data_IF_606690688866
#
_entry.id   IF_606690688866
#
_cell.length_a   1.000
_cell.length_b   1.000
_cell.length_c   1.000
_cell.angle_alpha   90.00
_cell.angle_beta   90.00
_cell.angle_gamma   90.00
#
_symmetry.space_group_name_H-M   'P 1'
#
loop_
_entity.id
_entity.type
_entity.pdbx_description
1 polymer ?
#
# COMPACT_ATOMS: atom_id res chain seq x y z
N UNK A 1 22.29 20.58 15.03
CA UNK A 1 21.71 19.63 13.75
C UNK A 1 21.99 18.42 13.46
N UNK A 2 22.61 18.98 12.16
CA UNK A 2 23.04 17.55 11.66
C UNK A 2 23.85 17.09 12.44
N UNK A 3 24.93 16.63 13.60
CA UNK A 3 25.29 15.40 13.72
C UNK A 3 24.18 14.94 14.61
N UNK A 4 23.44 15.63 15.62
CA UNK A 4 22.19 15.06 16.17
C UNK A 4 21.06 13.76 15.28
N UNK A 5 20.86 14.38 13.99
CA UNK A 5 19.94 13.93 12.57
C UNK A 5 20.77 12.67 12.60
N UNK A 6 21.84 12.65 12.05
CA UNK A 6 22.80 11.86 11.44
C UNK A 6 22.71 10.50 12.72
N UNK A 7 22.99 10.95 13.94
CA UNK A 7 22.61 9.70 14.71
C UNK A 7 20.95 9.20 15.53
N UNK A 8 20.36 10.22 14.90
CA UNK A 8 19.02 9.70 14.87
C UNK A 8 17.99 9.27 14.26
N UNK A 9 18.49 9.03 13.08
CA UNK A 9 17.27 9.14 12.09
C UNK A 9 16.50 7.72 11.52
N UNK A 10 17.52 7.08 11.98
CA UNK A 10 17.11 5.58 12.05
C UNK A 10 15.60 5.55 13.07
N UNK A 11 16.11 6.44 14.54
CA UNK A 11 15.12 6.23 15.72
C UNK A 11 13.67 7.06 15.02
N UNK A 12 13.96 8.11 14.70
CA UNK A 12 13.03 8.87 13.20
C UNK A 12 12.28 7.90 12.59
N UNK A 13 12.80 7.16 12.12
CA UNK A 13 12.18 6.55 10.73
C UNK A 13 11.02 5.20 11.52
N UNK A 14 11.99 4.91 12.36
CA UNK A 14 11.32 4.05 13.31
C UNK A 14 9.83 4.32 13.92
N UNK A 15 10.21 5.35 14.75
CA UNK A 15 9.22 5.76 15.26
C UNK A 15 7.88 6.72 14.75
N UNK A 16 7.93 7.07 13.07
CA UNK A 16 7.26 7.61 12.21
C UNK A 16 7.04 6.06 11.73
N UNK A 17 6.86 4.95 11.56
CA UNK A 17 6.28 3.43 11.28
C UNK A 17 5.58 3.29 12.12
N UNK A 18 6.11 3.17 13.83
CA UNK A 18 5.23 2.49 14.43
C UNK A 18 3.94 3.80 15.14
N UNK A 19 4.20 4.82 14.85
CA UNK A 19 3.15 6.05 15.49
C UNK A 19 2.18 6.27 13.76
N UNK A 20 2.58 5.56 12.88
CA UNK A 20 1.35 5.32 11.51
C UNK A 20 0.56 5.12 11.83
N UNK A 21 0.03 3.92 12.20
CA UNK A 21 -1.52 3.71 12.45
C UNK A 21 -2.25 4.24 13.34
N UNK A 22 -1.75 4.92 13.72
CA UNK A 22 -2.40 5.97 15.08
C UNK A 22 -2.56 7.13 14.20
N UNK A 23 -1.34 7.93 13.49
CA UNK A 23 -1.70 9.02 12.57
C UNK A 23 -3.23 8.63 11.09
N UNK A 24 -3.17 7.78 10.78
CA UNK A 24 -4.13 7.14 10.24
C UNK A 24 -5.73 7.13 10.88
N UNK A 25 -5.79 6.48 12.43
CA UNK A 25 -6.69 6.30 13.22
C UNK A 25 -7.07 7.85 13.47
N UNK A 26 -5.98 9.08 13.94
CA UNK A 26 -6.61 10.06 13.89
C UNK A 26 -7.28 10.66 12.92
N UNK A 27 -7.05 10.90 11.59
CA UNK A 27 -7.41 11.49 10.76
C UNK A 27 -9.16 11.04 10.37
N UNK A 28 -9.07 9.51 10.66
CA UNK A 28 -10.19 8.33 10.40
C UNK A 28 -11.30 9.45 11.43
N UNK A 29 -10.77 9.51 13.16
CA UNK A 29 -11.90 10.23 13.50
C UNK A 29 -12.38 11.34 13.50
N UNK A 30 -11.09 12.05 13.31
CA UNK A 30 -11.31 13.44 12.77
C UNK A 30 -12.37 13.69 11.85
N UNK A 31 -12.66 13.12 10.61
CA UNK A 31 -13.48 12.79 9.66
C UNK A 31 -15.10 12.26 9.79
N UNK A 32 -15.02 11.14 10.57
CA UNK A 32 -15.89 10.45 11.14
C UNK A 32 -16.86 10.79 11.93
N UNK A 33 -16.16 11.28 13.15
CA UNK A 33 -16.45 11.31 14.25
C UNK A 33 -16.92 12.99 14.73
N UNK A 34 -15.58 13.91 14.75
CA UNK A 34 -15.70 15.24 14.42
C UNK A 34 -16.16 15.93 13.61
N UNK A 35 -16.34 15.12 12.50
CA UNK A 35 -16.59 15.93 10.86
C UNK A 35 -15.71 16.95 10.42
N UNK A 36 -14.37 17.06 10.94
CA UNK A 36 -13.37 17.99 10.46
C UNK A 36 -12.95 17.53 9.35
N UNK A 37 -13.01 18.20 7.92
CA UNK A 37 -12.34 17.54 6.68
C UNK A 37 -10.99 17.91 7.07
N UNK A 38 -10.35 18.11 8.13
CA UNK A 38 -8.83 18.37 8.32
C UNK A 38 -7.94 16.96 8.04
N UNK A 39 -6.86 17.10 6.97
CA UNK A 39 -6.51 15.45 6.51
C UNK A 39 -4.82 15.83 7.49
N UNK A 40 -4.88 15.17 8.78
CA UNK A 40 -3.94 15.69 9.87
C UNK A 40 -2.52 14.83 9.13
N UNK A 41 -3.09 13.96 8.39
CA UNK A 41 -1.90 12.91 8.37
C UNK A 41 -1.19 13.51 7.23
N UNK A 42 -1.79 13.91 6.44
CA UNK A 42 -0.91 14.58 5.10
C UNK A 42 0.38 15.66 6.18
N UNK A 43 -0.11 16.19 6.67
CA UNK A 43 1.20 17.40 7.29
C UNK A 43 2.09 16.52 7.66
N UNK A 44 1.66 15.48 8.58
CA UNK A 44 3.09 14.29 9.30
C UNK A 44 3.81 13.78 8.41
N UNK A 45 2.73 13.33 7.13
CA UNK A 45 4.07 12.55 6.05
C UNK A 45 4.76 13.52 5.47
N UNK A 46 4.61 14.61 5.15
CA UNK A 46 5.22 15.60 4.71
C UNK A 46 6.44 16.16 5.31
N UNK A 47 6.25 16.06 6.48
CA UNK A 47 7.23 16.89 7.62
C UNK A 47 8.26 15.82 7.67
N UNK A 48 7.57 14.07 7.69
CA UNK A 48 8.75 12.94 7.42
C UNK A 48 9.47 13.20 5.98
N UNK A 49 8.84 13.46 5.32
CA UNK A 49 9.11 13.61 3.52
C UNK A 49 10.42 14.22 3.91
N UNK A 50 10.32 15.59 4.53
CA UNK A 50 11.17 16.63 4.60
C UNK A 50 12.63 16.08 5.38
N UNK A 51 12.03 15.81 6.75
CA UNK A 51 13.11 14.93 7.31
C UNK A 51 14.37 14.47 6.35
N UNK A 52 13.63 12.97 5.72
CA UNK A 52 14.47 12.65 4.82
C UNK A 52 14.97 13.13 3.96
N UNK A 53 14.14 13.51 3.50
CA UNK A 53 14.88 14.24 2.02
C UNK A 53 16.28 15.30 2.97
N UNK A 54 15.98 16.15 3.31
CA UNK A 54 17.27 17.11 4.16
C UNK A 54 18.02 16.16 4.40
N UNK A 55 17.95 15.22 5.19
CA UNK A 55 19.30 14.05 5.43
C UNK A 55 19.97 13.81 4.21
N UNK A 56 18.97 13.29 3.53
CA UNK A 56 19.81 12.58 1.82
C UNK A 56 20.14 13.68 0.84
N UNK A 57 19.95 15.28 1.21
CA UNK A 57 20.69 16.33 0.52
C UNK A 57 21.77 16.89 1.10
N UNK A 58 21.88 16.92 2.63
CA UNK A 58 22.38 17.84 3.51
C UNK A 58 23.54 16.93 4.77
N UNK A 59 23.39 15.97 4.62
CA UNK A 59 23.63 15.36 5.66
C UNK A 59 24.70 13.90 5.39
N UNK A 60 23.99 13.45 4.48
CA UNK A 60 24.73 12.12 3.61
C UNK A 60 26.00 12.21 2.89
N UNK A 61 27.10 11.40 3.26
CA UNK A 61 28.03 11.40 2.80
C UNK A 61 28.24 10.58 1.01
N UNK A 62 27.60 9.90 1.08
CA UNK A 62 27.46 8.64 0.31
C UNK A 62 27.57 9.19 -1.41
N UNK A 63 28.29 8.50 -1.92
CA UNK A 63 29.12 9.41 -3.73
C UNK A 63 27.66 8.88 -4.14
N UNK A 64 26.98 8.07 -3.95
CA UNK A 64 25.62 8.58 -4.88
C UNK A 64 24.18 9.30 -4.80
N UNK A 65 25.08 10.33 -3.49
CA UNK A 65 23.68 11.40 -3.29
C UNK A 65 24.02 12.47 -4.76
N UNK A 66 25.08 12.72 -5.23
CA UNK A 66 25.01 13.49 -6.64
C UNK A 66 23.68 13.02 -7.66
N UNK A 67 23.82 11.99 -7.90
CA UNK A 67 22.47 11.17 -8.69
C UNK A 67 21.45 11.42 -8.08
N UNK A 68 21.36 11.50 -7.00
CA UNK A 68 19.70 11.87 -5.83
C UNK A 68 19.21 13.45 -6.03
N UNK A 69 20.40 14.25 -6.20
CA UNK A 69 20.11 15.50 -6.15
C UNK A 69 19.82 15.88 -7.43
N UNK A 70 20.55 15.47 -8.43
CA UNK A 70 19.99 15.48 -9.81
C UNK A 70 17.91 14.75 -9.96
N UNK A 71 17.89 13.85 -9.61
CA UNK A 71 16.71 13.49 -9.65
C UNK A 71 15.76 14.28 -8.97
N UNK A 72 16.14 14.89 -7.67
CA UNK A 72 15.30 15.79 -6.97
C UNK A 72 15.06 17.14 -7.84
N UNK A 73 15.78 17.71 -8.56
CA UNK A 73 15.81 18.45 -9.23
C UNK A 73 15.09 18.11 -10.48
N UNK A 74 14.90 17.31 -11.22
CA UNK A 74 13.99 16.95 -12.14
C UNK A 74 12.49 16.99 -11.77
N UNK A 75 11.94 16.11 -10.69
CA UNK A 75 11.05 16.01 -9.92
C UNK A 75 10.77 17.44 -9.52
N UNK A 76 11.48 18.45 -8.81
CA UNK A 76 11.38 19.83 -8.30
C UNK A 76 10.49 20.84 -9.48
N UNK A 77 11.51 20.55 -10.78
CA UNK A 77 11.00 21.24 -12.17
C UNK A 77 9.38 20.61 -12.31
N UNK A 78 9.20 19.47 -12.79
CA UNK A 78 7.94 19.00 -12.85
C UNK A 78 6.75 19.71 -11.95
N UNK A 79 7.24 19.30 -10.83
CA UNK A 79 6.30 19.94 -9.77
C UNK A 79 6.19 21.32 -9.81
N UNK A 80 6.77 22.13 -10.13
CA UNK A 80 6.81 23.24 -10.23
C UNK A 80 6.02 23.46 -11.53
N UNK A 81 5.86 22.99 -12.80
CA UNK A 81 5.06 23.07 -13.76
C UNK A 81 3.58 22.10 -13.47
N UNK A 82 3.81 21.52 -13.12
CA UNK A 82 2.37 21.07 -12.67
C UNK A 82 1.28 21.53 -10.95
N UNK A 83 2.23 22.87 -10.42
CA UNK A 83 1.45 23.50 -9.10
C UNK A 83 1.28 24.94 -10.50
N UNK A 84 1.83 25.07 -11.22
CA UNK A 84 1.54 26.61 -11.97
C UNK A 84 0.72 26.41 -12.93
N UNK A 85 0.47 24.94 -13.35
CA UNK A 85 -0.60 24.65 -14.13
C UNK A 85 -2.06 24.76 -13.25
N UNK A 86 -2.01 24.29 -12.24
CA UNK A 86 -2.88 23.91 -11.66
C UNK A 86 -3.59 25.09 -10.88
N UNK A 87 -2.59 25.92 -10.48
CA UNK A 87 -3.14 27.62 -10.15
C UNK A 87 -3.89 28.34 -11.00
N UNK A 88 -3.36 28.18 -12.23
CA UNK A 88 -4.20 28.83 -13.54
C UNK A 88 -5.61 28.24 -13.76
N UNK A 89 -5.77 27.13 -13.93
CA UNK A 89 -6.62 26.11 -14.92
C UNK A 89 -7.44 25.45 -13.93
N UNK A 90 -7.28 24.81 -12.51
CA UNK A 90 -8.01 23.81 -11.68
C UNK A 90 -8.11 24.32 -10.41
N UNK A 91 -8.63 23.50 -9.48
CA UNK A 91 -9.01 23.70 -8.06
C UNK A 91 -7.28 23.44 -7.03
N UNK A 92 -6.76 24.20 -7.43
CA UNK A 92 -5.35 24.41 -6.64
C UNK A 92 -4.81 23.69 -5.47
N UNK A 93 -6.02 24.11 -4.56
CA UNK A 93 -5.82 22.67 -2.94
C UNK A 93 -5.44 21.26 -3.37
N UNK A 94 -6.79 20.72 -3.89
CA UNK A 94 -6.72 19.76 -3.96
C UNK A 94 -6.10 19.01 -5.32
N UNK A 95 -5.36 19.86 -6.22
CA UNK A 95 -4.59 19.08 -7.20
C UNK A 95 -3.17 19.18 -6.38
N UNK A 96 -2.63 19.96 -5.66
CA UNK A 96 -1.23 20.12 -5.37
C UNK A 96 -1.18 18.91 -4.29
N UNK A 97 -2.46 18.80 -3.23
CA UNK A 97 -2.68 18.13 -2.25
C UNK A 97 -2.51 16.40 -2.73
N UNK A 98 -2.68 15.67 -4.05
CA UNK A 98 -2.88 14.69 -4.52
C UNK A 98 -1.27 14.34 -5.34
N UNK A 99 -1.10 15.89 -5.76
CA UNK A 99 0.17 15.51 -6.68
C UNK A 99 1.63 15.30 -5.70
N UNK A 100 1.65 16.02 -4.44
CA UNK A 100 2.16 15.74 -3.03
C UNK A 100 1.85 13.82 -2.92
N UNK A 101 0.70 13.60 -2.75
CA UNK A 101 0.08 12.67 -2.02
C UNK A 101 0.76 11.43 -3.09
N UNK A 102 0.97 11.79 -4.74
CA UNK A 102 1.55 10.40 -5.57
C UNK A 102 3.21 10.26 -5.51
N UNK A 103 3.91 11.79 -5.33
CA UNK A 103 4.98 11.86 -5.56
C UNK A 103 5.76 11.57 -4.12
N UNK A 104 5.17 11.31 -3.31
CA UNK A 104 5.34 11.00 -1.53
C UNK A 104 6.00 9.78 -2.06
N UNK A 105 6.11 8.70 -2.76
CA UNK A 105 6.83 7.19 -2.94
C UNK A 105 7.99 7.28 -3.98
N UNK A 106 8.37 8.05 -4.84
CA UNK A 106 9.67 7.93 -5.58
C UNK A 106 10.78 8.64 -4.65
N UNK A 107 9.82 9.99 -4.37
CA UNK A 107 11.00 11.17 -3.28
C UNK A 107 11.23 10.06 -1.49
N UNK A 108 10.41 9.53 -1.39
CA UNK A 108 11.11 8.95 0.10
C UNK A 108 12.19 7.91 -0.21
N UNK A 109 11.51 6.54 -1.43
CA UNK A 109 11.90 5.72 -2.20
C UNK A 109 13.66 6.65 -1.85
N UNK A 110 14.25 7.32 -2.68
CA UNK A 110 15.09 7.40 -3.09
C UNK A 110 15.97 8.10 -1.95
N UNK A 111 15.08 8.89 -0.84
CA UNK A 111 16.01 9.49 0.48
C UNK A 111 16.11 8.14 1.08
N UNK A 112 15.16 7.26 0.96
CA UNK A 112 15.68 6.10 2.03
C UNK A 112 16.63 5.57 1.37
N UNK A 113 16.60 4.93 0.41
CA UNK A 113 17.68 4.67 -0.42
C UNK A 113 18.93 5.19 0.03
N UNK A 114 19.30 6.44 0.03
CA UNK A 114 20.93 7.08 0.13
C UNK A 114 20.82 6.50 2.07
N UNK A 115 19.97 6.69 3.19
CA UNK A 115 19.89 6.12 4.19
C UNK A 115 20.38 5.09 4.40
N UNK A 116 19.86 4.08 3.52
CA UNK A 116 20.45 2.52 4.00
C UNK A 116 21.62 2.41 3.35
N UNK A 117 22.37 3.26 2.09
CA UNK A 117 23.98 3.48 1.73
C UNK A 117 24.49 3.78 2.31
N UNK A 118 24.19 4.85 3.88
CA UNK A 118 24.69 4.96 4.70
C UNK A 118 25.16 3.91 5.99
N UNK A 119 24.32 2.81 5.66
CA UNK A 119 24.49 1.71 6.49
C UNK A 119 23.69 1.46 7.43
N UNK A 120 22.34 2.71 7.54
CA UNK A 120 21.52 2.71 8.06
C UNK A 120 20.58 2.37 8.38
N UNK A 121 20.05 1.21 8.42
CA UNK A 121 19.27 0.21 8.04
C UNK A 121 18.05 -0.28 9.15
N UNK A 122 16.67 0.15 8.43
CA UNK A 122 15.42 -0.46 9.55
C UNK A 122 15.44 -1.84 9.55
N UNK A 123 15.18 -2.41 10.96
CA UNK A 123 14.92 -3.86 11.04
C UNK A 123 13.62 -4.08 10.71
N UNK A 124 13.60 -5.55 9.96
CA UNK A 124 12.33 -5.68 9.91
C UNK A 124 11.07 -6.11 10.65
N UNK A 125 11.36 -6.55 11.89
CA UNK A 125 10.79 -6.76 12.71
C UNK A 125 9.24 -5.16 13.19
N UNK A 126 10.03 -4.46 12.67
CA UNK A 126 9.35 -3.02 13.19
C UNK A 126 7.98 -3.22 12.17
N UNK A 127 7.91 -4.18 10.93
CA UNK A 127 6.85 -4.00 9.98
C UNK A 127 5.97 -5.63 10.88
N UNK A 128 6.61 -5.75 11.20
CA UNK A 128 5.43 -6.66 12.43
C UNK A 128 4.70 -6.46 13.57
N UNK A 129 5.50 -5.72 13.91
CA UNK A 129 4.80 -4.57 14.95
C UNK A 129 3.85 -3.53 14.27
N UNK A 130 4.28 -3.12 13.55
CA UNK A 130 3.11 -1.95 12.31
C UNK A 130 2.05 -3.15 11.95
N UNK A 131 1.89 -3.99 12.14
CA UNK A 131 1.22 -5.01 11.55
C UNK A 131 -0.10 -5.45 12.80
N UNK A 132 0.87 -5.84 13.38
CA UNK A 132 0.12 -6.28 14.96
C UNK A 132 -1.06 -4.67 15.80
N UNK A 133 -0.57 -3.91 15.62
CA UNK A 133 -0.93 -2.09 15.89
C UNK A 133 -1.92 -2.26 14.79
N UNK A 134 -1.75 -2.32 13.38
CA UNK A 134 -3.14 -2.39 12.73
C UNK A 134 -4.19 -3.48 12.91
N UNK A 135 -3.63 -4.67 13.18
CA UNK A 135 -4.60 -5.92 13.55
C UNK A 135 -5.75 -5.46 14.66
N UNK A 136 -4.61 -5.13 16.03
CA UNK A 136 -5.57 -4.88 17.17
C UNK A 136 -6.58 -2.96 16.86
N UNK A 137 -6.10 -2.38 16.02
CA UNK A 137 -6.45 -1.13 15.73
C UNK A 137 -7.45 -1.28 14.65
N UNK A 138 -8.16 -2.64 13.84
CA UNK A 138 -9.57 -3.11 13.57
C UNK A 138 -10.13 -4.28 14.34
N UNK A 139 -9.42 -5.16 14.89
CA UNK A 139 -10.47 -6.22 15.63
C UNK A 139 -10.80 -5.42 17.05
N UNK A 140 -10.13 -4.59 17.49
CA UNK A 140 -11.07 -4.24 18.33
C UNK A 140 -12.42 -3.84 18.86
N UNK A 141 -12.29 -2.74 17.68
CA UNK A 141 -13.74 -1.76 17.16
C UNK A 141 -14.36 -2.64 16.40
N UNK A 142 -14.36 -3.79 15.82
CA UNK A 142 -15.24 -4.51 15.61
C UNK A 142 -15.47 -6.21 16.84
N UNK A 143 -14.82 -5.93 17.71
CA UNK A 143 -15.78 -6.72 18.81
C UNK A 143 -16.41 -5.81 19.56
N UNK A 144 -16.14 -4.63 19.74
CA UNK A 144 -16.78 -3.79 20.51
C UNK A 144 -18.05 -3.13 19.86
N UNK A 145 -18.23 -3.08 18.36
CA UNK A 145 -19.21 -2.90 17.47
C UNK A 145 -19.13 -0.83 17.29
N UNK A 146 -17.47 -0.53 17.50
CA UNK A 146 -17.51 0.83 17.70
C UNK A 146 -17.01 1.15 15.82
N UNK A 147 -16.69 0.29 15.54
CA UNK A 147 -16.27 0.58 13.59
C UNK A 147 -16.65 0.95 13.15
N UNK A 148 -16.25 1.56 12.32
CA UNK A 148 -16.39 2.39 10.61
C UNK A 148 -16.75 1.23 10.11
N UNK A 149 -18.35 1.76 8.72
CA UNK A 149 -18.43 0.75 7.89
C UNK A 149 -18.01 1.05 6.52
N UNK A 150 -17.35 -0.19 5.89
CA UNK A 150 -16.21 -0.34 4.95
C UNK A 150 -16.42 0.48 3.74
N UNK A 151 -18.39 0.54 3.54
CA UNK A 151 -18.78 0.88 2.22
C UNK A 151 -19.79 2.15 2.93
N UNK A 152 -19.78 2.79 2.12
CA UNK A 152 -21.01 3.38 2.20
C UNK A 152 -22.62 3.13 1.61
N UNK A 153 -22.90 2.76 0.79
CA UNK A 153 -23.63 1.44 0.06
C UNK A 153 -24.06 0.11 0.55
N UNK A 154 -24.45 -0.49 -0.33
CA UNK A 154 -25.53 -1.94 0.07
C UNK A 154 -24.08 -2.93 0.15
N UNK A 155 -22.83 -2.65 0.11
CA UNK A 155 -22.13 -3.55 0.73
C UNK A 155 -21.68 -3.40 2.49
N UNK A 156 -21.39 -4.54 2.75
CA UNK A 156 -21.35 -4.54 4.10
C UNK A 156 -19.64 -4.98 4.40
N UNK A 157 -19.37 -4.30 5.58
CA UNK A 157 -17.42 -4.49 6.25
C UNK A 157 -17.55 -3.37 7.08
N UNK A 158 -16.46 -3.89 7.81
CA UNK A 158 -15.81 -2.73 8.58
C UNK A 158 -14.13 -2.96 8.93
N UNK A 159 -13.44 -1.74 8.67
CA UNK A 159 -12.24 -1.79 8.67
C UNK A 159 -11.96 -1.16 10.16
N UNK A 160 -12.86 -1.60 11.15
CA UNK A 160 -12.35 -0.74 12.11
C UNK A 160 -12.25 0.85 12.18
N UNK A 161 -11.53 1.41 12.96
CA UNK A 161 -11.56 3.26 12.86
C UNK A 161 -11.20 3.51 12.07
N UNK A 162 -10.52 3.10 10.66
CA UNK A 162 -10.29 3.12 9.53
C UNK A 162 -11.05 4.11 8.54
N UNK A 163 -10.49 4.79 7.38
CA UNK A 163 -11.43 5.37 6.46
C UNK A 163 -10.96 4.44 5.03
N UNK A 164 -10.05 3.93 4.75
CA UNK A 164 -9.63 3.52 3.22
C UNK A 164 -9.59 2.09 3.54
N UNK A 165 -10.51 1.31 2.66
CA UNK A 165 -10.41 0.42 3.27
C UNK A 165 -9.23 -0.73 1.85
N UNK A 166 -8.92 0.16 0.93
CA UNK A 166 -8.28 -0.60 -0.43
C UNK A 166 -6.70 -0.37 0.65
N UNK A 167 -6.40 0.56 1.27
CA UNK A 167 -5.11 0.66 1.73
C UNK A 167 -4.75 0.16 3.33
N UNK A 168 -6.12 -0.04 3.91
CA UNK A 168 -6.19 -1.36 5.17
C UNK A 168 -6.02 -2.38 4.74
N UNK A 169 -6.27 -2.87 3.45
CA UNK A 169 -6.37 -4.11 2.39
C UNK A 169 -5.09 -4.26 2.14
N UNK A 170 -4.32 -3.59 1.50
CA UNK A 170 -3.20 -3.55 1.60
C UNK A 170 -2.05 -4.01 2.27
N UNK A 171 -2.06 -2.63 3.44
CA UNK A 171 -1.28 -3.11 4.15
C UNK A 171 -1.26 -4.30 4.97
N UNK A 172 -2.57 -4.57 5.41
CA UNK A 172 -2.98 -6.24 6.06
C UNK A 172 -2.25 -7.16 5.09
N UNK A 173 -1.86 -7.21 4.02
CA UNK A 173 -1.71 -7.91 3.11
C UNK A 173 -0.07 -8.05 3.16
N UNK A 174 0.65 -6.68 2.72
CA UNK A 174 1.79 -6.38 2.21
C UNK A 174 2.30 -6.94 3.87
N UNK A 175 1.83 -6.57 5.07
CA UNK A 175 2.44 -6.92 6.01
C UNK A 175 2.56 -8.59 6.85
N UNK A 176 1.46 -8.93 6.45
CA UNK A 176 0.95 -10.34 7.25
C UNK A 176 2.33 -11.28 7.44
N UNK A 177 3.24 -11.61 6.25
CA UNK A 177 4.46 -12.05 6.05
C UNK A 177 5.35 -11.87 7.40
N UNK A 178 5.54 -10.57 7.32
CA UNK A 178 6.33 -10.35 8.40
C UNK A 178 6.23 -10.99 10.18
N UNK A 179 4.76 -10.61 10.08
CA UNK A 179 4.07 -11.06 11.59
C UNK A 179 4.45 -12.69 11.77
N UNK A 180 3.50 -13.01 10.66
CA UNK A 180 3.63 -14.86 10.61
C UNK A 180 5.35 -15.17 10.88
N UNK A 181 6.04 -14.46 10.31
CA UNK A 181 7.32 -15.02 10.48
C UNK A 181 8.31 -14.77 12.41
N UNK A 182 7.51 -13.93 12.59
CA UNK A 182 7.86 -13.81 14.17
C UNK A 182 6.98 -14.46 14.85
N UNK A 183 5.84 -14.21 14.64
CA UNK A 183 4.89 -15.64 15.62
C UNK A 183 5.31 -16.76 15.45
N UNK A 184 5.91 -17.30 14.10
CA UNK A 184 6.10 -18.83 14.21
C UNK A 184 7.33 -18.68 15.02
N UNK A 185 8.74 -18.04 14.91
CA UNK A 185 9.67 -17.77 15.02
C UNK A 185 9.58 -18.16 17.54
N UNK A 186 8.42 -17.52 17.61
CA UNK A 186 7.92 -17.87 18.99
C UNK A 186 8.00 -19.51 19.21
N UNK A 187 7.79 -19.98 18.40
CA UNK A 187 7.27 -21.43 19.01
C UNK A 187 5.85 -21.94 19.47
N UNK A 188 5.05 -21.16 19.84
CA UNK A 188 4.05 -20.81 20.81
C UNK A 188 3.27 -21.16 19.75
N UNK A 189 2.17 -22.68 20.58
CA UNK A 189 0.94 -23.17 19.32
C UNK A 189 -0.03 -22.27 19.71
N UNK A 190 -0.47 -22.34 21.18
CA UNK A 190 -1.72 -21.73 21.56
C UNK A 190 -1.23 -19.84 20.93
N UNK A 191 -0.54 -19.26 21.08
CA UNK A 191 -0.58 -18.17 20.62
C UNK A 191 -0.84 -17.96 18.77
N UNK A 192 -0.39 -18.87 18.20
CA UNK A 192 -0.21 -19.16 16.94
C UNK A 192 -1.70 -19.17 16.66
N UNK A 193 -2.54 -20.39 17.13
CA UNK A 193 -3.95 -20.65 17.06
C UNK A 193 -4.85 -19.20 17.38
N UNK A 194 -4.85 -18.71 18.15
CA UNK A 194 -5.22 -17.09 18.34
C UNK A 194 -5.52 -16.01 17.41
N UNK A 195 -3.37 -15.73 17.22
CA UNK A 195 -3.94 -15.02 16.25
C UNK A 195 -4.16 -15.67 14.93
N UNK A 196 -4.32 -16.88 14.42
CA UNK A 196 -4.95 -17.12 13.60
C UNK A 196 -6.41 -17.06 13.28
N UNK A 197 -6.82 -17.10 14.33
CA UNK A 197 -8.70 -17.04 14.58
C UNK A 197 -8.76 -15.39 14.20
N UNK A 198 -8.01 -14.50 15.26
CA UNK A 198 -7.77 -13.29 14.91
C UNK A 198 -7.84 -12.58 13.80
N UNK A 199 -6.70 -13.27 12.87
CA UNK A 199 -6.54 -12.63 11.42
C UNK A 199 -7.59 -13.05 10.28
N UNK A 200 -8.23 -14.13 10.42
CA UNK A 200 -9.10 -14.85 9.91
C UNK A 200 -10.43 -13.94 10.31
N UNK A 201 -11.30 -13.98 11.28
CA UNK A 201 -11.54 -12.58 11.27
C UNK A 201 -12.17 -11.34 10.66
N UNK A 202 -10.77 -10.94 11.39
CA UNK A 202 -10.31 -9.58 10.86
C UNK A 202 -11.24 -9.49 9.25
N UNK A 203 -9.98 -10.23 8.62
CA UNK A 203 -9.89 -10.68 7.21
C UNK A 203 -11.21 -10.78 6.11
N UNK A 204 -11.86 -11.48 6.69
CA UNK A 204 -13.59 -11.99 6.61
C UNK A 204 -14.67 -10.77 6.56
N UNK A 205 -14.22 -9.92 7.87
CA UNK A 205 -15.01 -8.93 8.31
C UNK A 205 -14.77 -7.44 7.65
N UNK A 206 -13.60 -7.46 7.23
CA UNK A 206 -13.96 -6.20 5.58
C UNK A 206 -14.23 -6.21 5.06
N UNK A 207 -14.88 -7.79 4.46
CA UNK A 207 -15.88 -7.30 3.68
C UNK A 207 -15.43 -7.45 1.93
N UNK A 208 -13.70 -6.97 2.08
CA UNK A 208 -13.21 -7.27 0.62
C UNK A 208 -12.48 -8.39 0.42
N UNK A 209 -12.49 -8.73 -1.33
CA UNK A 209 -11.47 -9.94 -1.92
C UNK A 209 -9.97 -10.03 -1.13
N UNK A 210 -9.64 -9.02 -1.00
CA UNK A 210 -8.02 -8.64 -1.02
C UNK A 210 -7.44 -9.53 0.26
N UNK A 211 -7.73 -9.06 1.45
CA UNK A 211 -7.34 -9.51 2.71
C UNK A 211 -7.68 -11.13 2.53
N UNK A 212 -8.75 -11.76 2.45
CA UNK A 212 -9.41 -12.57 2.48
C UNK A 212 -8.38 -14.02 1.49
N UNK A 213 -8.14 -13.85 0.42
CA UNK A 213 -7.58 -14.50 -0.83
C UNK A 213 -6.33 -14.07 -0.45
N UNK A 214 -5.26 -13.15 -0.17
CA UNK A 214 -3.74 -13.32 0.19
C UNK A 214 -3.57 -13.07 1.66
N UNK A 215 -4.64 -13.65 2.30
CA UNK A 215 -4.11 -13.95 3.96
C UNK A 215 -3.96 -15.58 3.73
N UNK A 216 -4.77 -16.64 2.58
CA UNK A 216 -4.72 -18.20 2.78
C UNK A 216 -3.73 -18.30 1.64
N UNK A 217 -3.15 -16.96 0.85
CA UNK A 217 -2.08 -17.55 0.10
C UNK A 217 -0.98 -17.51 0.81
N UNK A 218 -0.54 -16.26 1.71
CA UNK A 218 0.43 -16.33 3.02
C UNK A 218 0.27 -17.36 3.75
N UNK A 219 -0.36 -17.87 3.89
CA UNK A 219 -0.59 -19.47 5.19
C UNK A 219 0.10 -20.44 4.07
N UNK A 220 -0.74 -20.50 2.91
CA UNK A 220 0.41 -21.77 2.29
C UNK A 220 1.55 -21.43 1.60
N UNK A 221 1.73 -20.62 1.67
CA UNK A 221 3.21 -20.14 0.90
C UNK A 221 3.66 -20.40 1.96
N UNK A 222 3.63 -19.82 3.44
CA UNK A 222 4.71 -20.58 4.72
C UNK A 222 4.29 -22.07 4.83
N UNK A 223 3.22 -22.88 4.33
CA UNK A 223 3.38 -24.28 4.92
C UNK A 223 4.33 -24.67 3.28
N UNK A 224 4.61 -24.45 2.27
CA UNK A 224 5.46 -24.75 1.51
C UNK A 224 6.52 -24.58 1.90
N UNK A 225 7.36 -23.28 2.35
CA UNK A 225 8.43 -23.00 2.94
C UNK A 225 9.18 -23.78 3.80
N UNK A 226 8.11 -24.47 4.48
CA UNK A 226 8.38 -24.98 6.23
C UNK A 226 8.62 -26.45 5.43
N UNK A 227 7.47 -27.02 4.86
CA UNK A 227 7.47 -28.34 4.35
C UNK A 227 8.69 -28.88 4.61
N UNK A 228 9.28 -28.18 3.76
CA UNK A 228 10.84 -28.91 3.35
C UNK A 228 12.14 -29.22 4.31
N UNK A 229 11.88 -27.82 5.14
CA UNK A 229 13.02 -27.40 6.49
C UNK A 229 12.78 -27.45 7.50
N UNK A 230 11.62 -27.81 8.02
CA UNK A 230 11.62 -27.81 9.46
C UNK A 230 10.31 -28.56 9.81
N UNK A 231 10.10 -29.87 10.04
CA UNK A 231 8.55 -30.21 10.54
C UNK A 231 7.55 -29.51 11.53
N UNK A 232 9.04 -29.10 13.10
CA UNK A 232 8.25 -28.60 13.83
C UNK A 232 7.02 -26.98 13.73
N UNK A 233 7.98 -26.11 13.00
CA UNK A 233 7.28 -25.17 12.20
C UNK A 233 6.14 -25.49 11.46
N UNK A 234 5.81 -26.53 10.85
CA UNK A 234 4.74 -26.56 9.97
C UNK A 234 3.39 -27.13 10.89
N UNK A 235 4.12 -27.82 11.92
CA UNK A 235 2.48 -28.04 13.06
C UNK A 235 2.28 -26.54 13.52
N UNK A 236 2.90 -26.02 13.87
CA UNK A 236 2.56 -24.56 14.10
C UNK A 236 1.14 -23.84 12.79
N UNK A 237 1.29 -24.45 11.70
CA UNK A 237 0.59 -23.62 10.20
C UNK A 237 -0.50 -24.67 9.79
N UNK A 238 -0.01 -25.98 9.83
CA UNK A 238 -0.45 -26.52 9.58
C UNK A 238 -2.15 -26.76 10.86
N UNK A 239 -1.86 -27.13 11.18
CA UNK A 239 -2.89 -27.49 12.89
C UNK A 239 -3.94 -25.91 12.43
N UNK A 240 -3.62 -25.00 12.57
CA UNK A 240 -4.52 -23.54 12.24
C UNK A 240 -5.19 -23.46 10.97
N UNK A 241 -4.87 -23.98 9.90
CA UNK A 241 -5.11 -24.39 8.72
C UNK A 241 -6.07 -25.03 8.18
N UNK A 242 -6.00 -26.46 9.20
CA UNK A 242 -7.17 -27.11 9.47
C UNK A 242 -8.43 -27.11 9.53
N UNK A 243 -8.08 -26.35 10.91
CA UNK A 243 -9.18 -25.65 11.73
C UNK A 243 -9.96 -24.38 10.58
N UNK A 244 -8.88 -23.90 9.88
CA UNK A 244 -9.98 -22.59 9.43
C UNK A 244 -10.66 -23.54 7.86
N UNK A 245 -10.32 -24.33 7.53
CA UNK A 245 -10.91 -25.12 6.49
C UNK A 245 -12.31 -25.70 7.35
N UNK A 246 -12.31 -26.42 8.42
CA UNK A 246 -13.47 -26.82 8.62
C UNK A 246 -14.12 -25.88 9.18
N UNK A 247 -13.87 -24.99 9.71
CA UNK A 247 -15.25 -23.62 10.21
C UNK A 247 -15.10 -22.81 9.57
N UNK A 248 -14.44 -23.08 8.10
CA UNK A 248 -14.69 -22.18 7.28
C UNK A 248 -16.45 -22.67 6.23
N UNK A 249 -16.48 -23.57 5.86
CA UNK A 249 -17.57 -24.29 5.66
C UNK A 249 -18.79 -24.00 6.11
N UNK A 250 -18.94 -23.51 7.87
CA UNK A 250 -20.18 -22.86 8.38
C UNK A 250 -20.06 -21.86 8.70
N UNK A 251 -19.13 -21.18 9.23
CA UNK A 251 -19.20 -19.50 9.34
C UNK A 251 -19.04 -18.47 7.79
N UNK A 252 -18.72 -18.77 7.04
CA UNK A 252 -18.37 -18.43 5.70
C UNK A 252 -19.47 -17.80 4.93
N UNK A 253 -20.75 -18.23 5.20
CA UNK A 253 -22.16 -17.95 4.98
C UNK A 253 -22.69 -16.23 6.00
N UNK A 254 -21.96 -16.41 6.96
CA UNK A 254 -22.67 -15.69 7.97
C UNK A 254 -21.66 -14.52 7.72
N UNK A 255 -20.33 -14.31 6.99
CA UNK A 255 -19.43 -13.47 7.02
C UNK A 255 -19.63 -11.99 6.38
N UNK A 256 -19.81 -11.28 6.19
CA UNK A 256 -19.05 -9.59 5.28
C UNK A 256 -18.94 -9.87 4.15
N UNK A 257 -17.78 -10.62 3.66
CA UNK A 257 -17.16 -11.10 2.50
C UNK A 257 -18.29 -11.60 1.88
N UNK A 258 -19.00 -12.88 2.80
CA UNK A 258 -20.06 -13.78 1.33
C UNK A 258 -21.19 -12.88 1.33
N UNK A 259 -21.67 -11.71 2.03
CA UNK A 259 -22.99 -11.57 1.93
C UNK A 259 -22.42 -10.23 0.45
N UNK A 260 -21.34 -10.11 0.46
CA UNK A 260 -20.77 -8.62 -0.63
C UNK A 260 -20.88 -9.68 -1.77
N UNK A 261 -20.42 -10.94 -2.02
CA UNK A 261 -20.14 -12.00 -2.79
C UNK A 261 -21.51 -11.71 -3.36
N UNK A 262 -22.66 -12.24 -2.30
CA UNK A 262 -23.73 -12.67 -3.27
C UNK A 262 -24.46 -11.46 -3.55
N UNK A 263 -24.39 -10.38 -3.40
CA UNK A 263 -24.74 -8.83 -3.42
C UNK A 263 -24.32 -8.99 -4.71
N UNK A 264 -22.97 -9.21 -5.18
CA UNK A 264 -22.36 -9.03 -6.64
C UNK A 264 -22.99 -9.92 -7.68
N UNK A 265 -23.10 -11.15 -7.35
CA UNK A 265 -24.30 -12.08 -8.15
C UNK A 265 -25.58 -11.88 -8.34
N UNK A 266 -26.13 -11.56 -7.19
CA UNK A 266 -27.29 -11.05 -7.42
C UNK A 266 -27.46 -9.78 -8.47
N UNK A 267 -26.90 -8.72 -8.37
CA UNK A 267 -26.47 -7.57 -8.72
C UNK A 267 -26.28 -7.85 -10.59
N UNK A 268 -25.57 -9.00 -10.72
CA UNK A 268 -25.17 -9.63 -12.39
C UNK A 268 -26.08 -10.57 -12.85
N UNK A 269 -27.36 -11.06 -12.11
CA UNK A 269 -28.01 -11.64 -12.22
C UNK A 269 -27.72 -13.23 -12.43
N UNK A 270 -26.18 -13.64 -12.11
CA UNK A 270 -25.61 -14.75 -11.99
C UNK A 270 -26.30 -16.17 -11.77
N UNK A 271 -26.78 -16.74 -12.37
CA UNK A 271 -27.56 -18.19 -12.08
C UNK A 271 -25.99 -19.23 -12.32
N UNK A 272 -25.29 -19.30 -13.12
CA UNK A 272 -24.43 -20.49 -14.05
C UNK A 272 -23.46 -20.00 -13.87
N UNK A 273 -21.78 -20.61 -13.51
CA UNK A 273 -20.70 -20.57 -13.72
C UNK A 273 -20.44 -19.85 -14.91
N UNK A 274 -20.82 -20.24 -16.17
CA UNK A 274 -20.93 -19.25 -17.55
C UNK A 274 -21.23 -17.81 -17.57
N UNK A 275 -21.95 -17.51 -16.58
CA UNK A 275 -22.68 -16.16 -16.70
C UNK A 275 -21.34 -15.48 -15.69
N UNK A 276 -20.46 -16.05 -15.29
CA UNK A 276 -19.59 -15.26 -14.71
C UNK A 276 -18.63 -15.20 -15.38
N UNK A 277 -18.58 -15.90 -16.72
CA UNK A 277 -17.17 -15.79 -17.80
C UNK A 277 -17.34 -14.73 -18.88
N UNK A 278 -18.25 -13.80 -18.93
CA UNK A 278 -18.44 -12.57 -19.90
C UNK A 278 -17.66 -11.50 -19.51
N UNK A 279 -17.09 -11.04 -20.15
CA UNK A 279 -15.72 -10.03 -19.91
C UNK A 279 -16.75 -8.93 -18.93
N UNK A 280 -18.11 -8.78 -18.83
CA UNK A 280 -19.02 -7.73 -18.00
C UNK A 280 -19.00 -7.83 -16.90
N UNK A 281 -19.34 -9.15 -16.87
CA UNK A 281 -19.01 -9.85 -15.27
C UNK A 281 -17.84 -10.39 -14.95
N UNK A 282 -16.58 -10.47 -14.97
CA UNK A 282 -15.52 -10.57 -15.14
C UNK A 282 -15.17 -9.13 -14.34
N UNK A 283 -15.36 -8.20 -15.09
CA UNK A 283 -14.75 -6.20 -14.99
C UNK A 283 -15.73 -6.18 -13.57
N UNK A 284 -17.11 -6.35 -13.72
CA UNK A 284 -17.69 -5.77 -12.48
C UNK A 284 -17.96 -6.96 -10.78
N UNK A 285 -17.30 -8.07 -11.02
CA UNK A 285 -16.79 -9.17 -10.03
C UNK A 285 -15.63 -9.41 -9.75
N UNK A 286 -14.42 -9.22 -11.00
CA UNK A 286 -13.20 -9.45 -10.27
C UNK A 286 -12.80 -8.00 -10.06
N UNK A 287 -12.78 -6.84 -10.92
CA UNK A 287 -11.94 -5.66 -10.91
C UNK A 287 -12.91 -4.48 -10.32
N UNK A 288 -14.07 -4.82 -10.13
CA UNK A 288 -15.18 -4.12 -9.64
C UNK A 288 -15.23 -2.64 -10.51
N UNK A 289 -15.82 -2.86 -11.86
CA UNK A 289 -15.52 -1.83 -12.64
C UNK A 289 -14.67 -0.93 -12.86
N UNK A 290 -13.22 -1.71 -12.40
CA UNK A 290 -12.25 -0.53 -12.53
C UNK A 290 -11.80 -0.77 -14.72
N UNK A 291 -11.98 -1.70 -14.90
CA UNK A 291 -11.81 -1.68 -16.50
C UNK A 291 -12.07 -0.55 -17.36
N UNK A 292 -14.12 -0.33 -16.93
CA UNK A 292 -15.32 1.05 -17.18
C UNK A 292 -14.08 1.66 -17.10
N UNK A 293 -13.67 2.06 -15.76
CA UNK A 293 -13.27 3.69 -15.54
C UNK A 293 -11.71 3.87 -16.35
N UNK A 294 -10.71 2.48 -16.54
CA UNK A 294 -10.03 2.73 -17.36
C UNK A 294 -10.10 2.96 -18.95
N UNK A 295 -10.83 2.58 -19.06
CA UNK A 295 -11.50 2.95 -21.13
C UNK A 295 -11.89 4.24 -21.09
N UNK A 296 -12.73 4.72 -20.19
CA UNK A 296 -13.29 5.96 -20.21
C UNK A 296 -11.74 6.97 -19.84
N UNK A 297 -10.64 6.80 -18.94
CA UNK A 297 -10.04 7.66 -18.37
C UNK A 297 -8.70 7.65 -19.50
N UNK A 298 -8.83 6.23 -20.25
CA UNK A 298 -7.90 6.37 -21.23
C UNK A 298 -8.44 7.18 -22.93
N UNK A 299 -9.61 6.72 -23.36
CA UNK A 299 -10.22 7.54 -24.12
C UNK A 299 -9.76 8.90 -23.42
N UNK A 300 -10.18 9.66 -22.65
CA UNK A 300 -9.90 10.92 -22.50
C UNK A 300 -8.68 11.42 -22.23
N UNK A 301 -8.20 11.11 -22.12
CA UNK A 301 -6.20 11.34 -22.35
C UNK A 301 -5.96 11.08 -23.62
N UNK A 302 -6.47 10.15 -24.28
CA UNK A 302 -6.37 10.33 -25.90
C UNK A 302 -6.49 10.89 -26.59
N UNK A 303 -7.47 11.51 -26.23
CA UNK A 303 -8.38 12.88 -26.58
C UNK A 303 -7.59 14.19 -26.62
N UNK A 304 -7.21 14.26 -25.71
CA UNK A 304 -6.33 15.52 -24.81
C UNK A 304 -5.59 16.25 -25.52
N UNK A 305 -4.82 17.16 -25.18
CA UNK A 305 -3.60 17.82 -25.71
C UNK A 305 -2.21 17.55 -25.56
N UNK A 306 -1.51 17.79 -26.18
CA UNK A 306 -0.01 17.48 -26.01
C UNK A 306 0.52 17.77 -24.89
N UNK A 307 0.18 19.00 -24.19
CA UNK A 307 0.32 19.12 -23.01
C UNK A 307 0.13 18.29 -21.80
N UNK A 308 -1.31 17.47 -22.06
CA UNK A 308 -1.83 16.48 -21.18
C UNK A 308 -1.28 15.57 -21.01
N UNK A 309 -0.80 14.95 -22.33
CA UNK A 309 0.17 13.71 -22.82
C UNK A 309 1.29 13.48 -22.20
N UNK A 310 1.94 14.76 -22.08
CA UNK A 310 3.48 15.16 -21.17
C UNK A 310 3.12 14.93 -19.86
N UNK A 311 2.15 16.06 -19.20
CA UNK A 311 2.16 16.23 -17.56
C UNK A 311 1.24 15.76 -17.10
N UNK A 312 0.19 14.64 -17.89
CA UNK A 312 -0.71 14.53 -17.05
C UNK A 312 -2.00 15.57 -17.55
N UNK A 313 -3.39 14.79 -17.26
CA UNK A 313 -4.98 15.27 -16.83
C UNK A 313 -5.02 16.00 -15.46
N UNK A 314 -4.46 15.60 -14.40
CA UNK A 314 -4.45 16.27 -13.28
C UNK A 314 -5.14 14.98 -12.86
N UNK A 315 -5.96 15.96 -11.40
CA UNK A 315 -6.57 15.15 -10.68
C UNK A 315 -8.63 15.65 -10.95
N UNK A 316 -8.77 16.73 -11.22
CA UNK A 316 -9.84 17.38 -11.38
C UNK A 316 -10.95 17.02 -12.31
N UNK A 317 -10.51 16.62 -13.40
CA UNK A 317 -11.12 16.60 -14.75
C UNK A 317 -12.16 15.37 -15.07
N UNK A 318 -13.74 15.98 -15.22
CA UNK A 318 -14.84 15.37 -15.17
C UNK A 318 -14.63 14.11 -16.66
N UNK A 319 -14.71 12.51 -15.79
CA UNK A 319 -14.53 11.62 -16.64
C UNK A 319 -16.08 11.44 -17.48
N UNK A 320 -16.92 12.48 -18.44
CA UNK A 320 -17.81 11.80 -19.06
C UNK A 320 -19.18 12.05 -18.34
N UNK A 321 -19.41 12.56 -16.90
CA UNK A 321 -20.55 13.01 -16.02
C UNK A 321 -20.31 14.05 -15.78
N UNK A 322 -21.68 14.60 -16.16
CA UNK A 322 -21.93 16.07 -15.81
C UNK A 322 -22.01 16.08 -13.77
N UNK A 323 -22.39 15.61 -13.32
CA UNK A 323 -22.61 15.69 -11.88
C UNK A 323 -21.27 14.56 -11.04
N UNK A 324 -19.77 15.10 -11.15
CA UNK A 324 -19.21 14.16 -10.54
C UNK A 324 -17.76 14.37 -10.39
N UNK A 325 -17.56 14.55 -9.30
CA UNK A 325 -15.86 13.97 -8.08
C UNK A 325 -15.72 12.93 -8.74
N UNK A 326 -14.47 12.95 -9.38
CA UNK A 326 -13.44 12.32 -10.31
C UNK A 326 -13.19 10.90 -9.22
N UNK A 327 -13.47 10.49 -10.17
CA UNK A 327 -13.50 8.53 -9.89
C UNK A 327 -11.71 8.20 -9.95
N UNK A 328 -11.18 8.05 -9.08
CA UNK A 328 -9.80 7.22 -9.77
C UNK A 328 -9.97 6.26 -10.36
N UNK A 329 -9.19 5.35 -11.68
CA UNK A 329 -9.64 3.80 -11.88
C UNK A 329 -9.34 2.90 -10.46
N UNK A 330 -8.61 3.84 -9.65
CA UNK A 330 -7.98 2.53 -8.40
C UNK A 330 -7.00 1.28 -9.13
N UNK A 331 -6.36 1.43 -9.81
CA UNK A 331 -4.90 0.99 -10.68
C UNK A 331 -4.02 2.03 -10.85
N UNK A 332 -3.16 1.39 -9.99
CA UNK A 332 -2.39 2.37 -9.75
C UNK A 332 -0.85 2.70 -10.81
N UNK A 333 -0.94 2.28 -11.47
CA UNK A 333 0.02 2.11 -12.82
C UNK A 333 -0.35 3.08 -13.34
N UNK A 334 -1.94 2.56 -13.87
CA UNK A 334 -2.43 3.54 -14.91
C UNK A 334 -3.15 5.37 -13.99
N UNK A 335 -3.07 5.12 -12.91
CA UNK A 335 -3.70 6.23 -12.83
C UNK A 335 -1.97 7.37 -12.21
N UNK A 336 -0.86 6.85 -11.81
CA UNK A 336 0.04 7.28 -12.29
C UNK A 336 0.57 8.02 -13.61
N UNK A 337 -0.01 6.74 -14.62
CA UNK A 337 0.33 7.11 -16.25
C UNK A 337 -0.13 8.33 -16.83
N UNK A 338 -1.85 8.02 -16.28
CA UNK A 338 -2.66 8.82 -17.20
C UNK A 338 -2.86 10.46 -16.19
N UNK A 339 -2.52 10.52 -14.89
CA UNK A 339 -2.73 11.78 -13.45
C UNK A 339 -1.65 12.62 -13.90
N UNK A 340 -0.41 11.90 -14.41
CA UNK A 340 1.12 12.39 -14.47
C UNK A 340 1.54 12.75 -15.87
N UNK A 341 0.94 12.23 -16.76
CA UNK A 341 1.39 11.75 -18.05
C UNK A 341 2.95 11.04 -18.30
N UNK A 342 3.19 10.99 -19.60
CA UNK A 342 4.51 10.26 -19.51
C UNK A 342 5.77 10.59 -19.18
N UNK A 343 5.64 11.88 -19.09
CA UNK A 343 7.08 12.53 -17.91
C UNK A 343 7.01 12.11 -16.29
N UNK A 344 5.30 12.63 -15.31
CA UNK A 344 5.30 12.14 -14.19
C UNK A 344 5.49 10.49 -14.35
N UNK A 345 5.23 9.32 -15.38
CA UNK A 345 5.55 8.29 -15.32
C UNK A 345 6.53 7.80 -15.17
N UNK A 346 7.51 8.04 -16.03
CA UNK A 346 8.96 7.87 -16.20
C UNK A 346 9.69 8.48 -15.24
N UNK A 347 9.47 9.99 -14.02
CA UNK A 347 9.93 10.08 -12.80
C UNK A 347 9.89 9.51 -12.26
N UNK A 348 8.68 8.74 -11.93
CA UNK A 348 8.04 8.44 -10.92
C UNK A 348 8.94 6.68 -10.89
N UNK A 349 9.06 6.16 -11.97
CA UNK A 349 9.34 4.69 -11.79
C UNK A 349 10.77 4.60 -12.12
N UNK A 350 11.67 5.58 -12.55
CA UNK A 350 13.19 5.37 -12.53
C UNK A 350 13.48 4.91 -11.49
N UNK A 351 13.48 5.44 -10.54
CA UNK A 351 14.41 5.45 -9.52
C UNK A 351 13.70 3.89 -8.80
N UNK A 352 12.49 3.34 -8.84
CA UNK A 352 11.85 2.02 -8.39
C UNK A 352 12.85 1.15 -9.39
N UNK A 353 13.17 1.23 -10.93
CA UNK A 353 13.53 0.30 -11.79
C UNK A 353 15.52 0.54 -11.17
N UNK A 354 16.06 1.63 -11.41
CA UNK A 354 17.14 1.54 -10.58
C UNK A 354 17.57 1.00 -9.58
N UNK A 355 16.76 1.03 -8.47
CA UNK A 355 17.40 0.83 -6.62
C UNK A 355 17.35 -0.29 -7.22
N UNK A 356 15.70 -1.25 -7.49
CA UNK A 356 15.97 -3.08 -7.84
C UNK A 356 16.98 -3.31 -9.02
N UNK A 357 17.50 -2.67 -9.73
CA UNK A 357 18.59 -4.07 -10.27
C UNK A 357 19.87 -3.42 -9.57
N UNK A 358 19.78 -2.46 -8.39
CA UNK A 358 21.41 -2.07 -7.91
C UNK A 358 21.47 -2.97 -6.66
N UNK A 359 20.17 -3.10 -6.19
CA UNK A 359 20.53 -3.84 -4.48
C UNK A 359 20.47 -5.39 -4.74
N UNK A 360 19.85 -6.02 -5.72
CA UNK A 360 19.64 -7.43 -6.38
C UNK A 360 19.31 -8.26 -5.06
N UNK A 361 17.48 -8.23 -4.81
CA UNK A 361 17.21 -8.63 -3.72
C UNK A 361 17.28 -10.61 -4.08
N UNK A 362 17.53 -10.32 -2.62
CA UNK A 362 17.88 -12.21 -2.21
C UNK A 362 17.10 -12.61 -0.93
N UNK A 363 16.45 -12.14 -0.33
CA UNK A 363 15.84 -12.36 0.60
C UNK A 363 14.11 -13.33 0.21
N UNK A 364 13.52 -14.06 0.39
CA UNK A 364 12.63 -15.03 -0.03
C UNK A 364 11.30 -14.00 0.47
N UNK A 365 11.33 -13.45 1.62
CA UNK A 365 10.29 -13.05 2.18
C UNK A 365 10.03 -11.92 1.29
N UNK A 366 10.96 -11.02 1.83
CA UNK A 366 10.96 -9.57 1.01
C UNK A 366 10.28 -9.31 -0.36
N UNK A 367 10.68 -10.38 -1.04
CA UNK A 367 10.84 -10.75 -2.69
C UNK A 367 8.86 -10.71 -2.75
N UNK A 368 8.31 -11.86 -2.08
CA UNK A 368 7.14 -12.05 -1.93
C UNK A 368 5.87 -11.03 -1.95
N UNK A 369 6.72 -10.03 -0.74
CA UNK A 369 5.93 -9.31 -0.44
C UNK A 369 5.84 -8.08 -1.37
N UNK A 370 7.05 -8.16 -2.33
CA UNK A 370 7.18 -7.08 -3.04
C UNK A 370 6.43 -7.43 -3.80
N UNK A 371 6.28 -8.43 -4.66
CA UNK A 371 5.40 -8.82 -5.45
C UNK A 371 4.14 -9.00 -5.49
N UNK A 372 3.95 -9.35 -4.52
CA UNK A 372 1.87 -9.23 -3.95
C UNK A 372 1.82 -7.67 -4.19
N UNK A 373 2.98 -6.68 -3.49
CA UNK A 373 2.65 -5.24 -3.04
C UNK A 373 2.35 -4.66 -4.83
N UNK A 374 3.39 -5.01 -5.63
CA UNK A 374 3.10 -4.60 -6.85
C UNK A 374 1.77 -5.31 -8.17
N UNK A 375 1.42 -6.45 -7.57
CA UNK A 375 0.36 -7.05 -8.08
C UNK A 375 -0.82 -6.28 -7.69
N UNK A 376 -1.01 -5.95 -6.13
CA UNK A 376 -1.93 -5.27 -5.84
C UNK A 376 -1.99 -3.89 -6.11
N UNK A 377 -1.22 -3.58 -6.57
CA UNK A 377 -0.96 -1.68 -7.39
C UNK A 377 -1.44 -1.98 -9.20
N UNK A 378 -1.63 -3.20 -9.42
CA UNK A 378 -2.21 -3.06 -10.57
C UNK A 378 -3.70 -3.75 -10.73
N UNK A 379 -3.99 -4.15 -9.15
CA UNK A 379 -5.69 -4.57 -9.20
C UNK A 379 -6.55 -3.78 -8.64
N UNK A 380 -5.91 -3.44 -7.65
CA UNK A 380 -6.88 -2.91 -6.27
C UNK A 380 -6.54 -1.06 -5.94
N UNK A 381 -5.74 -0.74 -6.14
CA UNK A 381 -4.65 0.79 -6.63
C UNK A 381 -4.74 0.58 -4.80
N UNK A 382 -4.34 2.29 -4.41
CA UNK A 382 -3.83 2.48 -3.08
C UNK A 382 -2.37 2.01 -2.54
N UNK A 383 -1.62 1.48 -3.22
CA UNK A 383 -0.58 0.81 -2.67
C UNK A 383 0.69 1.62 -3.14
N UNK A 384 0.92 1.75 -4.07
CA UNK A 384 2.28 2.70 -4.44
C UNK A 384 1.70 4.18 -4.00
N UNK A 385 0.72 5.00 -4.42
CA UNK A 385 0.56 6.26 -4.25
C UNK A 385 -0.53 6.44 -3.01
N UNK A 386 -0.48 5.68 -2.14
CA UNK A 386 -1.10 5.97 -0.93
C UNK A 386 0.18 5.77 0.20
N UNK A 387 0.51 6.88 0.95
CA UNK A 387 1.79 7.29 1.55
C UNK A 387 2.10 6.32 2.51
N UNK A 388 0.77 5.63 3.26
CA UNK A 388 0.39 5.19 4.28
C UNK A 388 1.10 3.24 3.91
N UNK A 389 1.31 2.89 3.32
CA UNK A 389 1.44 1.96 2.29
C UNK A 389 2.67 1.70 1.75
N UNK A 390 2.90 2.61 1.43
CA UNK A 390 4.15 2.67 0.05
C UNK A 390 5.49 3.15 1.02
N UNK A 391 5.39 3.55 2.48
CA UNK A 391 6.35 3.60 2.80
C UNK A 391 6.84 2.13 3.33
N UNK A 392 5.86 1.12 3.68
CA UNK A 392 6.36 0.09 4.18
C UNK A 392 6.41 -0.74 3.00
N UNK A 393 5.91 -0.74 1.79
CA UNK A 393 6.53 -0.76 0.85
C UNK A 393 8.06 -0.66 0.09
N UNK A 394 8.51 0.56 0.29
CA UNK A 394 9.84 0.87 0.17
C UNK A 394 10.61 0.19 1.25
N UNK A 395 10.44 -0.23 2.49
CA UNK A 395 11.25 -0.82 3.77
C UNK A 395 11.38 -1.97 3.24
N UNK A 396 10.29 -3.23 2.57
CA UNK A 396 10.19 -4.00 2.61
C UNK A 396 11.51 -4.68 1.34
N UNK A 397 11.36 -3.29 0.15
CA UNK A 397 12.20 -3.41 -1.20
C UNK A 397 13.65 -2.91 -0.75
N UNK A 398 13.87 -2.12 0.34
CA UNK A 398 15.56 -1.78 0.49
C UNK A 398 15.81 -2.94 1.55
N UNK A 399 14.95 -3.40 2.19
CA UNK A 399 15.56 -4.98 3.40
C UNK A 399 15.76 -6.29 2.51
N UNK A 400 15.40 -6.01 1.74
CA UNK A 400 15.65 -7.54 1.03
C UNK A 400 16.63 -7.41 -0.44
N UNK A 401 17.31 -5.94 -0.23
CA UNK A 401 18.62 -6.05 -0.70
C UNK A 401 19.54 -6.47 -0.57
N UNK A 402 20.86 -7.07 -1.41
CA UNK A 402 22.16 -7.05 -0.59
C UNK A 402 23.14 -5.91 -1.33
N UNK A 403 23.38 -5.51 0.11
CA UNK A 403 24.10 -4.14 -0.30
C UNK A 403 25.63 -4.00 -0.23
N UNK A 404 26.09 -5.55 0.48
CA UNK A 404 27.78 -5.87 0.46
C UNK A 404 28.60 -5.28 -0.98
N UNK A 405 27.84 -6.24 -1.80
CA UNK A 405 28.77 -5.56 -3.47
C UNK A 405 28.66 -4.18 -3.67
N UNK A 406 28.08 -3.40 -2.73
CA UNK A 406 27.89 -1.61 -3.22
C UNK A 406 29.37 -0.75 -2.26
N UNK A 407 29.71 -1.59 -1.12
CA UNK A 407 30.57 -0.95 -0.43
C UNK A 407 31.86 -1.35 -0.66
N UNK A 408 32.30 -2.55 -1.19
CA UNK A 408 33.59 -3.12 -2.23
C UNK A 408 34.09 -2.48 -2.88
N UNK A 409 33.00 -1.93 -4.32
CA UNK A 409 33.26 -0.86 -5.34
C UNK A 409 33.25 0.52 -4.77
N UNK A 410 33.69 0.84 -3.61
CA UNK A 410 33.83 2.03 -3.60
C UNK A 410 35.37 2.45 -2.75
N UNK A 411 36.22 1.30 -2.39
CA UNK A 411 37.46 1.94 -2.20
C UNK A 411 38.59 1.40 -3.24
N UNK A 412 38.29 1.23 -4.74
CA UNK A 412 38.58 1.28 -5.93
C UNK A 412 38.39 2.93 -6.70
#
# INVERSE_FOLDING_TARGET
MNKWLDKNIIKIITLFLILGPFFDLTTSLLINVFKISFNFIIIVKLLFLFIILYYSIFISKNKYKKYSLLYYLFIFMYLLISIIYAYLNKDFIYEVSNIFRYFFFPMALVSLYIIYLDNKKIDSKILSIVFLEYLLLIFIPLVTKTGFNSYAYSKVGSIGWFNSTNEIGGIFTILLPFFLKELINKKNIILNIIFFIIIIFVSFSMGSKVPVITTLLTYLLFIILYLKNNKEKIKLLVLPFILLISLSIYLIPKTNFYQNIKIHLDFLEIKNVEDLLTIKNIDHFIFSSRLKFLNETRTNFNNSDLYNHIMGIGYIENYGTDDVNIKTIEMDYFDILYRNGYVGFILYFIPVIYILYKIKMNKKLEIYSLVLSLILALFQGHILVSPSVSICVIIIMLNGGNYEKLFYNSEL
#
